data_IF_347367438631
#
_entry.id   IF_347367438631
#
_cell.length_a   1.000
_cell.length_b   1.000
_cell.length_c   1.000
_cell.angle_alpha   90.00
_cell.angle_beta   90.00
_cell.angle_gamma   90.00
#
_symmetry.space_group_name_H-M   'P 1'
#
loop_
_entity.id
_entity.type
_entity.pdbx_description
1 polymer ?
#
# COMPACT_ATOMS: atom_id res chain seq x y z
N UNK A 1 -4.70 -9.08 4.09
CA UNK A 1 -4.10 -8.11 3.03
C UNK A 1 -2.39 -8.77 3.80
N UNK A 2 -1.75 -9.24 2.66
CA UNK A 2 -0.67 -10.18 3.05
C UNK A 2 0.52 -9.07 3.02
N UNK A 3 1.03 -8.33 3.54
CA UNK A 3 2.63 -7.29 3.08
C UNK A 3 3.29 -8.16 4.10
N UNK A 4 4.45 -8.50 2.66
CA UNK A 4 5.66 -8.85 3.48
C UNK A 4 6.43 -8.17 4.43
N UNK A 5 7.02 -8.93 5.61
CA UNK A 5 7.83 -7.45 6.45
C UNK A 5 9.20 -7.34 5.91
N UNK A 6 9.51 -6.06 6.59
CA UNK A 6 10.28 -5.58 6.19
C UNK A 6 11.08 -5.76 7.96
N UNK A 7 13.13 -6.58 7.25
CA UNK A 7 13.28 -6.32 6.10
C UNK A 7 13.07 -7.99 5.56
N UNK A 8 13.40 -8.22 4.34
CA UNK A 8 12.79 -9.27 3.32
C UNK A 8 12.67 -10.60 4.68
N UNK A 9 11.77 -11.17 4.20
CA UNK A 9 11.55 -12.53 5.05
C UNK A 9 11.76 -12.66 6.52
N UNK A 10 12.20 -11.53 7.20
CA UNK A 10 12.19 -11.43 8.47
C UNK A 10 10.91 -11.85 9.19
N UNK A 11 9.78 -11.61 8.73
CA UNK A 11 8.16 -11.88 8.98
C UNK A 11 7.33 -12.60 8.22
N UNK A 12 6.85 -13.63 8.38
CA UNK A 12 5.96 -14.45 7.69
C UNK A 12 4.76 -13.31 6.38
N UNK A 13 4.03 -14.00 5.51
CA UNK A 13 3.67 -13.47 4.65
C UNK A 13 2.32 -13.89 4.69
N UNK A 14 1.82 -13.22 5.87
CA UNK A 14 0.23 -13.01 6.47
C UNK A 14 -0.02 -12.29 6.67
N UNK A 15 -1.82 -12.15 6.71
CA UNK A 15 -2.39 -10.55 7.03
C UNK A 15 -2.85 -10.82 9.12
N UNK A 16 -2.79 -12.12 9.44
CA UNK A 16 -2.69 -12.40 10.85
C UNK A 16 -2.16 -13.35 10.73
N UNK A 17 -1.72 -13.92 12.12
CA UNK A 17 -1.56 -15.40 12.61
C UNK A 17 -1.55 -15.31 14.38
N UNK A 18 -2.45 -16.54 14.72
CA UNK A 18 -2.69 -16.78 15.73
C UNK A 18 -1.55 -16.89 17.15
N UNK A 19 -0.21 -16.96 16.07
CA UNK A 19 0.84 -17.12 16.69
C UNK A 19 1.81 -15.83 16.51
N UNK A 20 0.68 -14.24 16.75
CA UNK A 20 1.19 -13.34 16.65
C UNK A 20 0.31 -12.58 18.22
N UNK A 21 1.61 -12.31 19.24
CA UNK A 21 1.52 -11.68 20.58
C UNK A 21 1.52 -10.49 20.66
N UNK A 22 0.34 -9.86 20.60
CA UNK A 22 -0.27 -8.70 20.21
C UNK A 22 0.59 -7.65 21.82
N UNK A 23 1.03 -7.11 21.96
CA UNK A 23 1.36 -6.68 23.08
C UNK A 23 0.81 -4.74 23.55
N UNK A 24 0.66 -4.09 22.46
CA UNK A 24 0.31 -2.97 22.70
C UNK A 24 0.08 -2.08 21.27
N UNK A 25 -0.33 -1.02 21.45
CA UNK A 25 -0.55 -0.05 20.35
C UNK A 25 0.62 0.76 20.08
N UNK A 26 1.18 0.88 18.99
CA UNK A 26 2.01 2.07 18.96
C UNK A 26 1.62 3.72 18.43
N UNK A 27 1.83 4.62 19.22
CA UNK A 27 0.96 5.80 19.11
C UNK A 27 -0.63 5.69 19.13
N UNK A 28 -1.05 6.84 18.57
CA UNK A 28 -2.67 7.20 18.34
C UNK A 28 -3.08 6.58 17.79
N UNK A 29 -2.16 6.06 16.30
CA UNK A 29 -3.14 5.21 15.55
C UNK A 29 -3.46 3.70 15.40
N UNK A 30 -3.81 2.83 14.28
CA UNK A 30 -3.82 1.00 14.26
C UNK A 30 -2.42 0.68 14.09
N UNK A 31 -1.34 1.36 15.00
CA UNK A 31 -0.56 0.34 14.95
C UNK A 31 -0.34 0.01 16.15
N UNK A 32 -0.07 -1.62 16.12
CA UNK A 32 0.32 -2.47 16.98
C UNK A 32 1.55 -3.15 17.47
N UNK A 33 1.97 -3.34 18.21
CA UNK A 33 3.60 -4.04 18.07
C UNK A 33 3.26 -5.64 18.74
N UNK A 34 3.78 -6.84 17.94
CA UNK A 34 3.40 -7.65 18.34
C UNK A 34 4.78 -8.80 18.72
N UNK A 35 4.70 -9.77 18.99
CA UNK A 35 5.84 -10.80 19.18
C UNK A 35 5.39 -11.74 18.21
N UNK A 36 6.19 -12.35 17.56
CA UNK A 36 6.27 -13.02 16.39
C UNK A 36 6.95 -14.46 17.01
N UNK A 37 5.92 -15.18 16.76
CA UNK A 37 6.29 -16.67 17.39
C UNK A 37 6.51 -17.43 16.16
N UNK A 38 5.97 -17.35 14.83
CA UNK A 38 6.14 -17.96 13.93
C UNK A 38 7.31 -17.41 12.36
N UNK A 39 8.69 -16.66 12.64
CA UNK A 39 8.80 -15.64 12.05
C UNK A 39 8.98 -16.15 10.22
N UNK A 40 9.11 -15.42 9.56
CA UNK A 40 9.88 -15.76 8.15
C UNK A 40 11.54 -16.46 8.48
N UNK A 41 11.78 -16.57 7.22
CA UNK A 41 12.56 -17.86 6.70
C UNK A 41 14.23 -16.79 6.78
N UNK A 42 14.01 -15.34 7.33
CA UNK A 42 15.20 -14.77 7.57
C UNK A 42 14.95 -14.09 9.46
N UNK A 43 13.56 -14.69 9.62
CA UNK A 43 13.57 -14.16 11.05
C UNK A 43 13.89 -14.94 12.13
N UNK A 44 13.73 -14.37 13.18
CA UNK A 44 14.04 -15.13 14.58
C UNK A 44 12.74 -15.35 15.61
N UNK A 45 12.51 -16.51 16.35
CA UNK A 45 11.48 -16.52 17.05
C UNK A 45 11.55 -16.00 18.33
N UNK A 46 10.21 -15.18 18.81
CA UNK A 46 10.60 -14.18 20.08
C UNK A 46 10.79 -12.50 19.41
N UNK A 47 10.78 -12.60 18.37
CA UNK A 47 11.64 -10.97 17.37
C UNK A 47 10.00 -10.44 17.74
N UNK A 48 9.72 -8.84 17.62
CA UNK A 48 9.21 -7.84 17.09
C UNK A 48 8.86 -7.28 16.32
N UNK A 49 7.45 -7.08 15.89
CA UNK A 49 7.17 -6.20 14.51
C UNK A 49 6.21 -5.55 15.15
N UNK A 50 6.11 -4.47 14.46
CA UNK A 50 5.11 -3.44 14.41
C UNK A 50 4.02 -3.85 13.11
N UNK A 51 2.91 -3.72 12.98
CA UNK A 51 2.05 -4.01 11.74
C UNK A 51 0.81 -2.77 12.01
N UNK A 52 -0.20 -2.77 11.46
CA UNK A 52 -0.78 -2.16 11.40
C UNK A 52 -2.39 -2.60 10.43
N UNK A 53 -3.56 -2.03 11.19
CA UNK A 53 -4.88 -3.17 11.07
C UNK A 53 -5.16 -1.83 10.38
N UNK A 54 -5.41 -1.72 8.59
CA UNK A 54 -5.46 -0.24 7.86
C UNK A 54 -5.94 -0.56 6.36
N UNK A 55 -6.18 0.62 5.59
CA UNK A 55 -6.10 0.53 4.28
C UNK A 55 -5.00 1.13 3.89
N UNK A 56 -4.02 1.42 5.29
CA UNK A 56 -3.05 3.10 4.76
C UNK A 56 -1.77 1.34 4.32
N UNK A 57 -1.98 0.67 3.73
CA UNK A 57 -1.10 -0.65 3.60
C UNK A 57 0.80 -0.51 3.84
N UNK A 58 0.93 0.29 5.09
CA UNK A 58 2.17 0.03 5.50
C UNK A 58 2.29 -1.33 6.17
N UNK A 59 3.92 -1.73 5.28
CA UNK A 59 4.51 -3.43 5.62
C UNK A 59 4.97 -3.38 7.71
N UNK A 60 4.70 -4.46 7.19
CA UNK A 60 5.20 -5.26 8.62
C UNK A 60 6.61 -5.16 9.16
N UNK A 61 6.75 -4.08 10.08
CA UNK A 61 8.00 -3.59 9.96
C UNK A 61 8.62 -4.13 11.45
N UNK A 62 9.78 -5.03 11.36
CA UNK A 62 10.61 -6.01 12.61
C UNK A 62 10.72 -5.00 13.16
N UNK A 63 10.64 -4.63 14.70
CA UNK A 63 11.07 -3.88 15.58
C UNK A 63 12.26 -4.07 16.51
N UNK A 64 12.17 -5.34 16.97
CA UNK A 64 13.37 -5.55 17.79
C UNK A 64 14.11 -6.99 17.39
N UNK A 65 15.14 -8.32 17.78
CA UNK A 65 15.28 -9.50 17.50
C UNK A 65 14.87 -9.78 18.94
N UNK A 66 14.25 -9.18 19.83
CA UNK A 66 13.58 -10.11 21.32
C UNK A 66 12.82 -8.66 22.26
N UNK A 67 12.43 -9.10 22.64
CA UNK A 67 11.58 -8.35 24.12
C UNK A 67 12.81 -7.44 25.19
N UNK A 68 13.96 -8.78 25.31
CA UNK A 68 14.93 -8.48 25.81
C UNK A 68 15.48 -7.33 25.34
N UNK A 69 15.60 -7.15 23.91
CA UNK A 69 16.78 -5.99 23.57
C UNK A 69 15.71 -4.75 23.21
N UNK A 70 14.28 -5.04 23.26
CA UNK A 70 13.47 -3.61 23.17
C UNK A 70 13.60 -3.02 24.37
N UNK A 71 13.58 -3.87 25.65
CA UNK A 71 13.59 -3.37 26.76
C UNK A 71 14.87 -2.83 27.29
N UNK A 72 16.05 -3.71 26.59
CA UNK A 72 17.79 -2.55 26.77
C UNK A 72 17.56 -1.21 26.12
N UNK A 73 17.12 -1.08 25.33
CA UNK A 73 17.10 0.15 24.54
C UNK A 73 16.39 1.44 25.19
N UNK A 74 15.06 0.38 25.46
CA UNK A 74 14.53 1.82 26.49
C UNK A 74 14.67 2.40 27.94
N UNK A 75 15.71 1.18 28.48
CA UNK A 75 16.11 1.34 29.55
C UNK A 75 17.66 2.52 29.78
N UNK A 76 18.37 2.03 28.71
CA UNK A 76 19.53 2.97 27.67
C UNK A 76 19.18 4.50 27.50
N UNK A 77 17.94 4.56 26.69
CA UNK A 77 17.27 6.04 26.40
C UNK A 77 17.03 6.39 27.96
N UNK A 78 15.97 5.71 28.80
CA UNK A 78 15.83 6.25 30.29
C UNK A 78 17.06 6.28 31.08
N UNK A 79 18.11 5.99 31.21
CA UNK A 79 19.66 6.43 31.65
C UNK A 79 19.85 7.58 30.76
N UNK A 80 19.55 8.07 30.77
CA UNK A 80 20.46 9.25 29.51
C UNK A 80 19.44 10.76 29.28
N UNK A 81 18.25 11.05 29.66
CA UNK A 81 17.86 12.31 30.53
C UNK A 81 16.39 12.33 31.06
N UNK A 82 15.92 13.52 31.48
CA UNK A 82 15.19 13.91 32.22
C UNK A 82 13.97 14.09 31.48
N UNK A 83 13.38 13.12 30.59
CA UNK A 83 11.69 13.60 30.02
C UNK A 83 10.81 12.95 30.20
N UNK A 84 9.43 13.23 30.36
CA UNK A 84 8.23 12.89 30.33
C UNK A 84 7.30 12.30 29.24
N UNK A 85 8.36 12.43 28.50
CA UNK A 85 8.14 11.61 26.78
C UNK A 85 9.03 10.13 26.40
N UNK A 86 8.05 9.00 26.52
CA UNK A 86 8.22 7.74 26.58
C UNK A 86 8.71 7.67 24.87
N UNK A 87 9.83 7.49 24.92
CA UNK A 87 10.78 7.29 24.15
C UNK A 87 9.73 6.04 23.05
N UNK A 88 9.12 6.33 22.06
CA UNK A 88 8.38 5.94 21.12
C UNK A 88 9.69 4.79 20.16
N UNK A 89 8.69 3.65 20.54
CA UNK A 89 9.75 2.60 19.92
C UNK A 89 10.06 2.56 18.63
N UNK A 90 10.44 3.18 17.46
CA UNK A 90 10.99 3.19 16.07
C UNK A 90 11.71 1.73 16.47
N UNK A 91 11.62 0.73 15.35
CA UNK A 91 12.38 -0.16 15.20
C UNK A 91 13.31 -0.01 15.14
N UNK A 92 14.19 -1.03 14.92
CA UNK A 92 15.62 -1.07 15.26
C UNK A 92 15.87 -0.88 13.71
N UNK A 93 17.20 -0.05 13.13
CA UNK A 93 17.77 0.87 12.57
C UNK A 93 17.37 0.05 10.89
N UNK A 94 16.10 0.80 10.68
CA UNK A 94 15.89 0.99 8.88
C UNK A 94 16.71 0.71 7.85
N UNK A 95 16.20 -0.58 7.87
CA UNK A 95 16.44 -1.64 6.59
C UNK A 95 15.24 -1.30 5.40
N UNK A 96 14.38 -0.29 5.69
CA UNK A 96 13.51 0.08 4.94
C UNK A 96 14.23 0.81 3.90
N UNK A 97 14.42 0.55 2.34
CA UNK A 97 14.88 1.83 1.36
C UNK A 97 13.62 2.79 1.09
N UNK A 98 13.31 3.11 2.14
CA UNK A 98 12.66 4.73 2.45
C UNK A 98 14.39 5.58 2.91
N UNK A 99 14.87 6.25 1.81
CA UNK A 99 15.94 6.43 1.83
C UNK A 99 16.50 7.16 3.09
N UNK A 100 17.23 6.96 3.89
CA UNK A 100 17.26 7.12 4.98
C UNK A 100 16.82 8.60 5.97
N UNK A 101 16.71 9.40 6.64
CA UNK A 101 16.20 10.68 7.21
C UNK A 101 16.65 11.62 6.57
N UNK A 102 18.50 11.38 5.92
CA UNK A 102 19.58 12.60 6.01
C UNK A 102 19.53 13.24 4.33
N UNK A 103 18.65 12.32 3.73
CA UNK A 103 18.60 12.63 1.80
C UNK A 103 17.11 13.69 1.77
N UNK A 104 17.40 14.24 0.85
CA UNK A 104 15.95 14.70 0.24
C UNK A 104 15.26 13.67 -0.28
N UNK A 105 14.25 13.46 -0.12
CA UNK A 105 12.39 12.92 -0.59
C UNK A 105 12.62 13.97 -1.34
N UNK A 106 11.55 13.19 -2.45
CA UNK A 106 12.17 11.89 -2.87
C UNK A 106 13.02 11.81 -3.75
N UNK A 107 13.24 10.93 -4.05
CA UNK A 107 14.43 10.12 -4.79
C UNK A 107 14.07 10.32 -6.24
N UNK A 108 15.24 11.18 -7.34
CA UNK A 108 14.95 11.50 -8.80
C UNK A 108 15.47 10.00 -9.92
N UNK A 109 16.31 9.28 -9.20
CA UNK A 109 16.32 7.80 -9.51
C UNK A 109 17.22 7.15 -8.96
N UNK A 110 16.80 5.98 -9.25
CA UNK A 110 17.40 4.78 -8.82
C UNK A 110 18.86 3.99 -8.78
N UNK A 111 18.91 5.04 -10.03
CA UNK A 111 20.94 4.02 -10.25
C UNK A 111 21.89 4.43 -9.45
N UNK A 112 21.78 5.29 -8.36
CA UNK A 112 22.21 5.37 -7.52
C UNK A 112 22.06 4.66 -6.17
N UNK A 113 21.55 3.58 -5.95
CA UNK A 113 21.18 3.27 -4.46
C UNK A 113 22.10 2.05 -3.90
N UNK A 114 23.25 2.63 -3.35
CA UNK A 114 23.95 1.77 -2.55
C UNK A 114 22.72 0.37 -1.95
N UNK A 115 22.54 -1.02 -2.16
CA UNK A 115 22.05 -1.71 -2.08
C UNK A 115 20.57 -1.64 -2.00
N UNK A 116 20.69 -1.75 -4.36
CA UNK A 116 19.44 -1.58 -4.60
C UNK A 116 18.56 -3.06 -4.31
N UNK A 117 19.53 -4.06 -3.96
CA UNK A 117 19.10 -5.51 -4.12
C UNK A 117 17.82 -5.70 -3.13
N UNK A 118 18.39 -5.12 -1.50
CA UNK A 118 17.50 -4.80 -0.57
C UNK A 118 16.59 -4.10 -0.43
N UNK A 119 16.03 -2.90 -1.24
CA UNK A 119 14.83 -1.94 -1.56
C UNK A 119 13.74 -3.05 -1.79
N UNK A 120 13.15 -2.54 -0.88
CA UNK A 120 11.41 -3.50 -0.82
C UNK A 120 10.37 -2.56 -0.75
N UNK A 121 10.64 -1.03 -0.29
CA UNK A 121 9.38 0.14 -0.60
C UNK A 121 10.46 1.43 -1.35
N UNK A 122 10.07 1.96 -1.97
CA UNK A 122 10.94 3.06 -2.91
C UNK A 122 9.78 4.44 -3.18
N UNK A 123 10.25 5.14 -3.02
CA UNK A 123 9.38 6.89 -3.30
C UNK A 123 10.37 7.51 -4.17
N UNK A 124 9.84 7.47 -5.53
CA UNK A 124 10.23 8.51 -6.58
C UNK A 124 9.27 9.53 -6.80
N UNK A 125 10.29 10.60 -7.11
CA UNK A 125 9.73 11.91 -7.34
C UNK A 125 11.04 12.65 -7.47
N UNK A 126 10.70 14.35 -7.63
CA UNK A 126 11.35 15.21 -7.50
C UNK A 126 12.15 15.53 -8.85
N UNK A 127 11.61 15.28 -10.07
CA UNK A 127 12.36 14.83 -11.50
C UNK A 127 11.01 14.97 -12.36
N UNK A 128 11.33 15.91 -13.49
CA UNK A 128 10.01 16.39 -14.27
C UNK A 128 9.63 14.95 -14.78
N UNK A 129 10.30 13.96 -14.76
CA UNK A 129 9.70 12.77 -15.91
C UNK A 129 10.54 11.39 -15.41
N UNK A 130 10.15 10.29 -14.88
CA UNK A 130 10.11 8.93 -14.28
C UNK A 130 9.92 7.90 -15.22
N UNK A 131 10.67 7.15 -15.31
CA UNK A 131 10.67 5.85 -16.10
C UNK A 131 10.87 4.68 -15.64
N UNK A 132 9.56 3.74 -15.37
CA UNK A 132 9.90 2.70 -13.94
C UNK A 132 11.31 1.70 -14.95
N UNK A 133 11.87 1.54 -16.36
CA UNK A 133 12.52 0.76 -16.87
C UNK A 133 13.43 1.03 -16.14
N UNK A 134 13.94 1.61 -15.10
CA UNK A 134 15.14 1.93 -14.32
C UNK A 134 14.43 1.16 -13.43
N UNK A 135 13.49 0.72 -12.64
CA UNK A 135 13.49 0.04 -11.26
C UNK A 135 14.02 -1.45 -11.64
N UNK A 136 14.77 -1.63 -12.64
CA UNK A 136 15.45 -3.15 -13.03
C UNK A 136 16.46 -3.73 -12.00
N UNK A 137 17.19 -2.84 -11.76
CA UNK A 137 17.91 -3.40 -10.55
C UNK A 137 17.05 -3.69 -8.91
N UNK A 138 16.12 -3.22 -9.21
CA UNK A 138 15.29 -3.72 -7.19
C UNK A 138 14.53 -4.89 -7.12
N UNK A 139 15.55 -6.10 -6.81
CA UNK A 139 14.54 -7.65 -7.02
C UNK A 139 14.12 -7.66 -6.19
N UNK A 140 13.85 -7.28 -5.02
CA UNK A 140 13.45 -7.22 -4.08
C UNK A 140 12.12 -6.04 -3.77
N UNK A 141 11.95 -5.33 -4.65
CA UNK A 141 10.61 -4.05 -4.48
C UNK A 141 9.55 -4.45 -4.83
N UNK A 142 8.40 -4.43 -3.57
CA UNK A 142 7.27 -4.37 -3.68
C UNK A 142 5.96 -3.35 -3.52
N UNK A 143 6.50 -2.30 -2.88
CA UNK A 143 5.74 -1.13 -2.63
C UNK A 143 6.24 0.17 -3.52
N UNK A 144 5.81 1.00 -4.21
CA UNK A 144 6.34 1.63 -4.84
C UNK A 144 5.40 2.95 -5.30
N UNK A 145 5.90 3.94 -4.99
CA UNK A 145 5.15 5.23 -5.50
C UNK A 145 6.04 6.14 -6.29
N UNK A 146 5.38 7.01 -6.94
CA UNK A 146 5.55 7.85 -7.74
C UNK A 146 4.43 8.86 -7.37
N UNK A 147 5.43 10.00 -7.37
CA UNK A 147 4.71 11.46 -6.70
C UNK A 147 5.43 12.68 -7.21
N UNK A 148 5.09 13.93 -7.66
CA UNK A 148 5.87 15.10 -7.81
C UNK A 148 6.54 15.05 -9.19
N UNK A 149 6.13 14.58 -10.28
CA UNK A 149 6.38 14.12 -11.41
C UNK A 149 5.55 15.14 -12.57
N UNK A 150 5.81 15.28 -13.39
CA UNK A 150 5.67 15.97 -14.37
C UNK A 150 4.93 14.94 -15.61
N UNK A 151 5.71 13.81 -15.48
CA UNK A 151 5.46 13.18 -16.96
C UNK A 151 5.68 11.81 -16.17
N UNK A 152 5.32 10.11 -16.51
CA UNK A 152 5.83 8.65 -15.90
C UNK A 152 5.61 7.90 -16.97
N UNK A 153 6.55 7.34 -17.66
CA UNK A 153 6.33 5.60 -18.45
C UNK A 153 6.27 4.39 -17.40
N UNK A 154 5.35 3.73 -17.10
CA UNK A 154 4.99 2.59 -17.00
C UNK A 154 5.23 1.30 -17.14
N UNK A 155 6.74 1.82 -17.81
CA UNK A 155 7.46 0.25 -18.37
C UNK A 155 8.08 -0.69 -17.62
N UNK A 156 7.57 -0.88 -16.31
CA UNK A 156 7.71 -1.71 -15.72
C UNK A 156 8.40 -3.13 -15.67
N UNK A 157 9.38 -3.69 -15.35
CA UNK A 157 10.06 -4.67 -15.47
C UNK A 157 9.43 -5.92 -15.11
N UNK A 158 9.04 -7.05 -16.03
CA UNK A 158 8.19 -8.12 -15.06
C UNK A 158 8.66 -9.16 -13.42
N UNK A 159 10.15 -8.70 -13.98
CA UNK A 159 10.83 -9.45 -12.62
C UNK A 159 10.79 -8.75 -11.50
N UNK A 160 10.45 -7.91 -11.47
CA UNK A 160 10.70 -6.37 -10.60
C UNK A 160 9.31 -6.71 -9.43
N UNK A 161 9.40 -7.55 -8.56
CA UNK A 161 7.93 -8.24 -7.76
C UNK A 161 7.25 -7.00 -7.37
N UNK A 162 6.61 -6.04 -8.20
CA UNK A 162 6.20 -4.77 -7.40
C UNK A 162 4.23 -5.49 -7.06
N UNK A 163 4.83 -5.30 -6.00
CA UNK A 163 2.64 -5.44 -5.57
C UNK A 163 1.32 -4.12 -5.43
N UNK A 164 2.12 -3.52 -5.04
CA UNK A 164 1.34 -1.88 -4.80
C UNK A 164 2.15 -0.54 -5.58
N UNK A 165 1.34 -0.45 -6.64
CA UNK A 165 2.18 0.52 -7.23
C UNK A 165 1.20 2.00 -6.69
N UNK A 166 1.62 2.93 -6.20
CA UNK A 166 1.11 3.91 -6.00
C UNK A 166 1.19 5.16 -7.48
N UNK A 167 0.69 5.62 -8.17
CA UNK A 167 1.37 7.12 -9.14
C UNK A 167 0.58 8.31 -8.98
N UNK A 168 1.74 9.28 -8.68
CA UNK A 168 0.31 10.59 -8.80
C UNK A 168 1.28 11.30 -10.03
N UNK A 169 0.37 11.73 -11.08
CA UNK A 169 1.26 12.91 -12.10
C UNK A 169 -0.08 13.02 -13.02
N UNK A 170 -0.17 14.56 -14.11
CA UNK A 170 -0.72 15.00 -14.34
C UNK A 170 -1.70 14.46 -15.79
N UNK A 171 -0.71 13.02 -16.12
CA UNK A 171 -1.00 12.22 -17.02
C UNK A 171 -0.25 11.15 -16.89
N UNK A 172 -1.13 9.60 -16.70
CA UNK A 172 -0.84 8.58 -16.77
C UNK A 172 -1.84 7.36 -17.75
N UNK A 173 -0.96 6.76 -18.57
CA UNK A 173 -0.56 5.74 -19.33
C UNK A 173 -0.40 4.39 -18.64
N UNK A 174 -1.72 3.81 -18.48
CA UNK A 174 -1.35 2.07 -17.77
C UNK A 174 -0.98 1.24 -18.90
N UNK A 175 -0.88 1.49 -20.26
CA UNK A 175 -0.43 0.42 -20.96
C UNK A 175 0.87 -0.16 -20.70
N UNK A 176 1.69 0.33 -20.62
CA UNK A 176 3.07 -0.32 -19.77
C UNK A 176 2.55 -1.46 -18.66
N UNK A 177 1.95 -1.13 -17.59
CA UNK A 177 1.79 -1.85 -16.88
C UNK A 177 1.02 -3.56 -17.07
N UNK A 178 0.56 -3.54 -18.91
CA UNK A 178 0.15 -5.19 -19.20
C UNK A 178 0.75 -6.25 -19.10
N UNK A 179 0.40 -7.02 -18.19
CA UNK A 179 0.56 -8.59 -17.92
C UNK A 179 1.28 -8.35 -16.85
N UNK A 180 1.80 -7.67 -16.28
CA UNK A 180 2.38 -7.43 -14.84
C UNK A 180 2.18 -8.61 -13.62
N UNK A 181 3.50 -9.55 -13.61
CA UNK A 181 2.73 -10.55 -12.65
C UNK A 181 2.15 -10.98 -11.31
N UNK A 182 2.75 -9.38 -10.97
CA UNK A 182 2.70 -9.30 -8.91
C UNK A 182 2.10 -8.19 -8.82
N UNK A 183 1.39 -7.34 -9.26
CA UNK A 183 0.75 -5.92 -8.57
C UNK A 183 -0.92 -6.32 -8.49
N UNK A 184 -1.04 -6.29 -7.22
CA UNK A 184 -2.31 -6.28 -6.94
C UNK A 184 -2.96 -5.26 -6.18
N UNK A 185 -2.25 -4.41 -6.14
CA UNK A 185 -2.97 -3.22 -5.23
C UNK A 185 -2.08 -2.23 -6.35
N UNK A 186 -3.04 -1.31 -6.89
CA UNK A 186 -2.98 0.04 -8.19
C UNK A 186 -3.52 1.00 -7.85
N UNK A 187 -2.87 1.85 -7.13
CA UNK A 187 -3.74 3.41 -6.99
C UNK A 187 -3.01 4.47 -7.73
N UNK A 188 -4.03 5.29 -8.60
CA UNK A 188 -3.68 6.08 -9.56
C UNK A 188 -4.73 7.71 -8.94
N UNK A 189 -3.94 8.56 -9.02
CA UNK A 189 -4.24 10.04 -8.38
C UNK A 189 -3.65 11.46 -9.47
N UNK A 190 -4.19 12.70 -8.56
CA UNK A 190 -3.31 13.84 -9.34
C UNK A 190 -3.36 13.72 -11.11
N UNK A 191 -4.15 13.23 -11.41
CA UNK A 191 -4.59 13.08 -13.09
C UNK A 191 -5.42 14.46 -13.54
N UNK A 192 -4.77 15.40 -14.15
CA UNK A 192 -6.05 16.19 -15.23
C UNK A 192 -6.29 15.91 -16.59
N UNK A 193 -5.58 14.41 -16.96
CA UNK A 193 -5.88 13.86 -17.99
C UNK A 193 -7.04 12.89 -18.15
N UNK A 194 -8.13 12.51 -19.05
CA UNK A 194 -8.44 10.78 -18.68
C UNK A 194 -7.97 9.77 -18.83
N UNK A 195 -7.54 8.65 -18.24
CA UNK A 195 -7.22 7.64 -18.02
C UNK A 195 -7.95 6.27 -18.56
N UNK A 196 -7.39 5.61 -19.42
CA UNK A 196 -8.06 4.09 -19.99
C UNK A 196 -7.51 3.18 -19.03
N UNK A 197 -8.91 2.24 -18.31
CA UNK A 197 -8.18 1.36 -17.50
C UNK A 197 -8.48 -0.01 -18.10
N UNK A 198 -8.85 0.04 -19.46
CA UNK A 198 -8.55 -1.14 -20.45
C UNK A 198 -7.49 -2.17 -20.45
N UNK A 199 -6.17 -1.81 -20.13
CA UNK A 199 -4.73 -2.31 -20.02
C UNK A 199 -4.70 -3.50 -18.78
N UNK A 200 -5.72 -2.61 -17.85
CA UNK A 200 -5.66 -3.42 -15.97
C UNK A 200 -5.99 -5.15 -16.19
N UNK A 201 -7.03 -4.91 -16.95
CA UNK A 201 -7.35 -6.70 -17.35
C UNK A 201 -6.73 -7.68 -17.54
N UNK A 202 -5.27 -7.40 -17.79
CA UNK A 202 -3.80 -8.43 -18.57
C UNK A 202 -3.48 -8.63 -16.87
N UNK A 203 -3.99 -8.05 -15.79
CA UNK A 203 -3.23 -8.20 -14.96
C UNK A 203 -4.04 -9.17 -14.22
N UNK A 204 -3.55 -10.52 -13.90
CA UNK A 204 -3.39 -11.70 -12.95
C UNK A 204 -3.86 -11.32 -11.56
N UNK A 205 -3.22 -10.42 -11.17
CA UNK A 205 -3.43 -10.26 -9.35
C UNK A 205 -4.08 -9.29 -9.28
N UNK A 206 -4.47 -8.77 -9.85
CA UNK A 206 -5.19 -7.01 -9.59
C UNK A 206 -6.24 -7.42 -8.39
N UNK A 207 -6.45 -6.85 -7.39
CA UNK A 207 -7.41 -7.27 -6.44
C UNK A 207 -7.99 -5.85 -5.53
N UNK A 208 -6.85 -5.20 -5.90
CA UNK A 208 -7.21 -3.58 -5.19
C UNK A 208 -7.09 -2.43 -6.24
N UNK A 209 -8.00 -1.53 -6.64
CA UNK A 209 -8.01 -0.40 -7.63
C UNK A 209 -8.65 1.14 -6.52
N UNK A 210 -7.74 1.71 -6.98
CA UNK A 210 -8.29 3.47 -6.42
C UNK A 210 -7.68 3.84 -7.68
N UNK A 211 -8.85 4.17 -7.82
CA UNK A 211 -9.01 5.54 -9.28
C UNK A 211 -9.87 6.91 -8.65
N UNK A 212 -9.82 7.27 -7.21
CA UNK A 212 -10.89 8.33 -6.95
C UNK A 212 -10.65 9.28 -7.49
N UNK A 213 -11.18 10.60 -8.36
CA UNK A 213 -11.07 11.50 -8.67
C UNK A 213 -10.39 11.56 -9.55
N UNK A 214 -9.88 10.48 -10.36
CA UNK A 214 -9.77 10.09 -12.13
C UNK A 214 -10.79 10.06 -13.21
N UNK A 215 -10.66 11.25 -14.22
CA UNK A 215 -11.37 10.96 -15.12
C UNK A 215 -11.00 9.51 -15.88
N UNK A 216 -11.96 8.23 -15.78
CA UNK A 216 -12.09 7.00 -16.50
C UNK A 216 -13.50 6.84 -17.47
N UNK A 217 -12.76 7.23 -18.72
CA UNK A 217 -13.82 7.01 -19.91
C UNK A 217 -14.52 5.88 -19.89
N UNK A 218 -14.08 5.05 -19.85
CA UNK A 218 -14.13 3.26 -19.59
C UNK A 218 -14.41 2.63 -18.60
N UNK A 219 -14.95 3.30 -17.41
CA UNK A 219 -15.22 3.17 -15.94
C UNK A 219 -15.75 1.37 -15.26
N UNK A 220 -16.94 1.57 -16.61
CA UNK A 220 -17.52 0.34 -17.09
C UNK A 220 -16.91 -1.14 -16.99
N UNK A 221 -15.29 -0.93 -17.81
CA UNK A 221 -14.78 -2.06 -17.77
C UNK A 221 -14.21 -2.55 -16.18
N UNK A 222 -14.23 -1.93 -15.69
CA UNK A 222 -14.01 -2.94 -13.82
C UNK A 222 -15.03 -3.33 -13.89
N UNK A 223 -15.75 -4.13 -14.22
CA UNK A 223 -16.82 -5.21 -14.36
C UNK A 223 -15.65 -6.60 -14.97
N UNK A 224 -15.25 -6.05 -15.79
CA UNK A 224 -13.73 -7.51 -16.89
C UNK A 224 -13.10 -7.51 -15.78
N UNK A 225 -12.58 -7.40 -14.78
CA UNK A 225 -11.72 -7.12 -13.64
C UNK A 225 -11.29 -8.18 -13.02
N UNK A 226 -11.07 -9.83 -13.10
CA UNK A 226 -11.00 -11.20 -13.07
C UNK A 226 -11.18 -11.23 -11.07
N UNK A 227 -9.94 -10.57 -11.01
CA UNK A 227 -9.65 -11.01 -9.68
C UNK A 227 -9.94 -9.71 -8.69
N UNK A 228 -10.68 -8.49 -9.15
CA UNK A 228 -10.67 -6.86 -8.47
C UNK A 228 -11.83 -7.49 -7.05
N UNK A 229 -11.62 -7.22 -5.85
CA UNK A 229 -11.91 -7.78 -4.76
C UNK A 229 -12.42 -5.81 -3.71
N UNK A 230 -11.15 -4.96 -4.50
CA UNK A 230 -11.60 -4.21 -3.45
C UNK A 230 -11.95 -2.55 -4.79
N UNK A 231 -12.54 -1.90 -4.70
CA UNK A 231 -12.73 -0.64 -5.52
C UNK A 231 -12.98 0.10 -4.62
N UNK A 232 -12.01 1.67 -4.58
CA UNK A 232 -12.40 2.97 -4.04
C UNK A 232 -12.33 4.16 -5.25
N UNK A 233 -13.53 4.93 -5.13
CA UNK A 233 -13.84 5.97 -6.58
C UNK A 233 -14.66 6.71 -5.59
N UNK A 234 -14.66 7.93 -6.09
CA UNK A 234 -15.59 9.17 -5.68
C UNK A 234 -17.02 8.83 -6.04
N UNK A 235 -18.48 9.95 -5.41
CA UNK A 235 -19.48 9.91 -5.39
C UNK A 235 -20.27 9.82 -6.93
N UNK A 236 -19.01 10.62 -7.50
CA UNK A 236 -19.92 10.68 -8.89
C UNK A 236 -19.18 9.41 -9.93
N UNK A 237 -18.17 8.67 -9.69
CA UNK A 237 -17.71 7.60 -10.45
C UNK A 237 -19.01 6.80 -9.89
N UNK A 238 -19.24 6.67 -8.62
CA UNK A 238 -19.71 4.99 -7.94
C UNK A 238 -21.34 5.41 -8.66
N UNK A 239 -21.77 7.03 -8.71
CA UNK A 239 -22.82 7.22 -9.12
C UNK A 239 -22.97 6.63 -10.82
N UNK A 240 -22.03 7.00 -11.54
CA UNK A 240 -21.87 6.50 -12.90
C UNK A 240 -21.71 4.95 -12.86
N UNK A 241 -20.96 4.67 -12.32
CA UNK A 241 -21.29 2.65 -12.30
C UNK A 241 -22.77 2.04 -12.20
N UNK A 242 -23.18 3.15 -11.22
CA UNK A 242 -25.28 2.51 -10.54
C UNK A 242 -25.42 2.87 -12.47
N UNK A 243 -25.82 3.50 -12.79
CA UNK A 243 -26.62 4.33 -13.80
C UNK A 243 -26.34 3.73 -15.46
N UNK A 244 -24.98 2.71 -15.22
CA UNK A 244 -24.26 1.81 -16.13
C UNK A 244 -24.84 -0.02 -15.76
N UNK A 245 -25.33 -0.24 -14.81
CA UNK A 245 -25.47 -1.15 -13.77
C UNK A 245 -24.20 -2.11 -14.09
N UNK A 246 -22.98 -1.61 -14.08
CA UNK A 246 -21.23 -1.79 -13.89
C UNK A 246 -21.13 -1.96 -12.59
N UNK A 247 -21.80 -2.44 -11.69
CA UNK A 247 -20.73 -2.65 -10.51
C UNK A 247 -20.79 -3.94 -10.14
N UNK A 248 -19.08 -4.07 -9.79
CA UNK A 248 -18.61 -5.59 -9.87
C UNK A 248 -19.14 -6.76 -8.65
N UNK A 249 -19.90 -7.76 -8.85
CA UNK A 249 -20.85 -9.10 -8.21
C UNK A 249 -19.72 -9.19 -7.44
N UNK A 250 -18.35 -9.46 -7.62
CA UNK A 250 -17.30 -10.10 -7.26
C UNK A 250 -16.80 -9.01 -5.66
N UNK A 251 -16.89 -8.17 -5.58
CA UNK A 251 -16.49 -7.01 -4.62
C UNK A 251 -16.26 -7.89 -3.08
N UNK A 252 -15.49 -7.92 -2.98
CA UNK A 252 -15.32 -7.99 -1.31
C UNK A 252 -15.75 -6.48 -0.34
N UNK A 253 -15.00 -5.50 -0.96
CA UNK A 253 -14.85 -3.77 0.01
C UNK A 253 -15.47 -3.33 -1.38
N UNK A 254 -16.25 -1.98 -0.99
CA UNK A 254 -16.35 -0.85 -1.50
C UNK A 254 -15.94 0.37 -0.86
N UNK A 255 -15.26 1.07 -1.15
CA UNK A 255 -14.67 2.38 -0.66
C UNK A 255 -15.27 3.66 -1.25
N UNK A 256 -16.09 4.57 -0.93
CA UNK A 256 -16.00 6.02 -0.74
C UNK A 256 -15.18 6.49 -0.55
N UNK A 257 -14.19 6.99 -1.63
CA UNK A 257 -13.64 8.75 -1.18
C UNK A 257 -14.41 9.54 -1.21
N UNK A 258 -13.08 10.65 -0.94
CA UNK A 258 -13.09 11.92 -0.63
C UNK A 258 -14.58 12.46 0.31
N UNK A 259 -14.42 13.69 0.69
CA UNK A 259 -15.45 14.26 1.56
C UNK A 259 -16.61 14.46 1.36
N UNK A 260 -17.61 13.16 1.74
CA UNK A 260 -19.25 13.78 1.60
C UNK A 260 -20.17 13.67 2.43
N UNK A 261 -20.94 14.54 2.59
CA UNK A 261 -22.26 14.14 3.65
C UNK A 261 -22.43 13.18 3.64
N UNK A 262 -23.22 12.80 5.23
CA UNK A 262 -23.48 11.53 5.47
C UNK A 262 -24.60 11.36 4.44
N UNK A 263 -25.82 12.35 3.84
CA UNK A 263 -26.86 11.31 3.34
C UNK A 263 -26.27 11.21 2.18
N UNK A 264 -25.14 11.50 1.23
CA UNK A 264 -24.58 11.01 0.12
C UNK A 264 -24.03 9.60 0.49
N UNK A 265 -23.31 9.41 1.85
CA UNK A 265 -23.39 7.82 2.32
C UNK A 265 -24.23 6.85 2.37
N UNK A 266 -24.75 7.04 3.24
CA UNK A 266 -26.49 6.46 2.97
C UNK A 266 -26.77 6.38 1.53
N UNK A 267 -27.20 7.41 0.91
CA UNK A 267 -27.31 6.93 -0.44
C UNK A 267 -26.71 5.90 -1.60
N UNK A 268 -25.16 6.22 -1.35
CA UNK A 268 -24.43 5.09 -1.97
C UNK A 268 -24.58 3.77 -1.11
N UNK A 269 -24.90 4.05 0.08
CA UNK A 269 -24.41 2.64 0.32
C UNK A 269 -25.99 1.49 0.48
N UNK A 270 -26.70 2.31 0.11
CA UNK A 270 -28.15 1.78 0.02
C UNK A 270 -28.06 1.18 -1.67
N UNK A 271 -27.32 1.57 -2.55
CA UNK A 271 -27.11 0.60 -3.70
C UNK A 271 -27.12 -0.78 -3.93
N UNK A 272 -25.83 -0.95 -2.66
CA UNK A 272 -25.26 -1.86 -2.67
C UNK A 272 -26.34 -3.17 -2.03
N UNK A 273 -27.76 -2.68 -1.42
CA UNK A 273 -28.81 -3.38 -0.95
C UNK A 273 -28.36 -4.24 0.26
N UNK A 274 -29.07 -4.94 1.50
CA UNK A 274 -28.79 -5.26 1.91
C UNK A 274 -28.85 -7.08 1.97
N UNK A 275 -27.78 -7.89 0.87
CA UNK A 275 -27.92 -8.97 0.11
C UNK A 275 -27.89 -9.85 1.60
N UNK A 276 -28.63 -11.38 1.44
CA UNK A 276 -28.18 -12.72 2.04
C UNK A 276 -26.64 -12.91 1.77
N UNK A 277 -26.42 -12.83 0.41
CA UNK A 277 -24.74 -13.32 0.68
C UNK A 277 -23.42 -12.53 1.41
N UNK A 278 -22.10 -12.95 0.93
CA UNK A 278 -20.92 -12.49 1.80
C UNK A 278 -21.01 -11.28 2.25
N UNK A 279 -21.03 -10.71 3.24
CA UNK A 279 -21.17 -9.69 3.72
C UNK A 279 -19.85 -8.44 3.47
N UNK A 280 -20.36 -7.62 2.35
CA UNK A 280 -19.10 -6.52 1.70
C UNK A 280 -18.92 -5.32 2.99
N UNK A 281 -17.93 -5.53 3.10
CA UNK A 281 -17.36 -3.93 3.74
C UNK A 281 -17.73 -2.64 2.83
N UNK A 282 -18.40 -2.02 3.39
CA UNK A 282 -18.73 -0.75 3.03
C UNK A 282 -17.94 0.41 4.06
N UNK A 283 -16.95 1.39 3.42
CA UNK A 283 -16.45 2.32 3.95
C UNK A 283 -16.43 3.76 3.60
N UNK A 284 -16.82 4.65 4.05
CA UNK A 284 -17.01 6.08 3.81
C UNK A 284 -16.08 6.44 4.90
N UNK A 285 -16.12 7.54 4.32
CA UNK A 285 -15.27 8.79 4.87
C UNK A 285 -15.71 9.80 6.46
N UNK A 286 -16.17 9.43 7.65
CA UNK A 286 -16.64 9.80 8.42
C UNK A 286 -15.82 11.19 8.89
#
# INVERSE_FOLDING_TARGET
MVLGGLPHDAVRRVSHDARWLTLGRNGGGRRFIAVDLDPGPAGTAGQLFCYEIGPSGWPVELVAGSVTALLRRFVDAAGGRDSTTPAWVHGAEEATYTGRPDGPWPVDSVTRLAAADDVQHCVLGGCPHIDLAGCAPLSRLRVLQVRDVQTVELALPHRVPVESLMVSAPAVDLTGLSGHPSIWDLTVSGTGAPVSIAPLATLPELARLDLSGVDVPDLELVVGLPRLRVLVLDAGQWARLRDLDAIPVGLAAAELAGNNTFEVEIEWSAAFGVSAGPRRLLRGSL
#
